data_IF_168550273549
#
_entry.id   IF_168550273549
#
_cell.length_a   1.000
_cell.length_b   1.000
_cell.length_c   1.000
_cell.angle_alpha   90.00
_cell.angle_beta   90.00
_cell.angle_gamma   90.00
#
_symmetry.space_group_name_H-M   'P 1'
#
loop_
_entity.id
_entity.type
_entity.pdbx_description
1 polymer ?
#
# COMPACT_ATOMS: atom_id res chain seq x y z
N UNK A 1 33.16 -11.37 2.12
CA UNK A 1 33.23 -11.13 3.28
C UNK A 1 32.03 -12.55 3.72
N UNK A 2 32.44 -13.49 4.59
CA UNK A 2 31.51 -14.70 5.40
C UNK A 2 30.46 -14.26 6.26
N UNK A 3 29.55 -14.58 6.14
CA UNK A 3 28.16 -14.31 6.78
C UNK A 3 29.08 -14.29 8.38
N UNK A 4 28.17 -13.46 9.10
CA UNK A 4 29.07 -13.45 10.62
C UNK A 4 27.92 -15.17 11.08
N UNK A 5 28.38 -15.44 11.86
CA UNK A 5 28.03 -16.76 12.91
C UNK A 5 27.03 -16.33 13.84
N UNK A 6 26.01 -16.35 13.71
CA UNK A 6 24.69 -16.07 14.34
C UNK A 6 23.96 -17.16 15.46
N UNK A 7 24.38 -18.41 15.20
CA UNK A 7 23.94 -19.58 15.86
C UNK A 7 23.71 -19.63 17.03
N UNK A 8 22.27 -19.86 17.91
CA UNK A 8 21.59 -19.64 18.87
C UNK A 8 20.88 -18.14 19.02
N UNK A 9 21.22 -17.36 18.01
CA UNK A 9 20.53 -15.98 18.22
C UNK A 9 18.85 -15.93 17.07
N UNK A 10 17.95 -15.60 18.33
CA UNK A 10 16.41 -14.95 17.22
C UNK A 10 16.46 -13.98 16.83
N UNK A 11 16.44 -13.41 16.08
CA UNK A 11 15.26 -12.61 15.48
C UNK A 11 13.77 -12.37 14.93
N UNK A 12 13.50 -11.63 15.83
CA UNK A 12 11.86 -10.99 15.89
C UNK A 12 11.52 -10.06 14.77
N UNK A 13 10.92 -10.51 13.51
CA UNK A 13 9.83 -9.90 12.61
C UNK A 13 8.28 -9.38 13.04
N UNK A 14 8.10 -8.43 13.00
CA UNK A 14 6.34 -8.37 12.79
C UNK A 14 6.11 -6.98 11.42
N UNK A 15 4.96 -7.74 11.09
CA UNK A 15 4.47 -6.77 9.63
C UNK A 15 2.95 -7.48 9.52
N UNK A 16 2.87 -6.73 8.35
CA UNK A 16 1.12 -6.43 7.96
C UNK A 16 1.06 -8.10 6.96
N UNK A 17 1.76 -8.92 6.94
CA UNK A 17 1.36 -9.82 5.66
C UNK A 17 0.66 -11.19 6.80
N UNK A 18 -0.04 -11.24 6.08
CA UNK A 18 -0.26 -12.48 6.16
C UNK A 18 -0.31 -13.87 4.64
N UNK A 19 -1.25 -14.92 4.74
CA UNK A 19 -0.93 -16.03 4.05
C UNK A 19 -1.85 -15.27 2.69
N UNK A 20 -1.51 -15.42 1.55
CA UNK A 20 -0.20 -16.32 1.38
C UNK A 20 1.23 -15.40 0.92
N UNK A 21 0.91 -14.17 1.42
CA UNK A 21 1.92 -13.20 1.20
C UNK A 21 3.53 -13.32 2.26
N UNK A 22 2.82 -13.79 3.73
CA UNK A 22 4.21 -14.22 4.35
C UNK A 22 4.85 -15.41 3.70
N UNK A 23 4.63 -15.82 3.24
CA UNK A 23 5.35 -17.23 3.01
C UNK A 23 6.65 -16.35 1.84
N UNK A 24 6.10 -15.67 0.97
CA UNK A 24 7.25 -15.03 0.21
C UNK A 24 8.43 -13.97 0.90
N UNK A 25 7.92 -13.33 1.58
CA UNK A 25 8.47 -12.87 3.21
C UNK A 25 9.41 -13.75 3.72
N UNK A 26 9.03 -14.92 4.07
CA UNK A 26 9.64 -15.98 5.00
C UNK A 26 10.87 -16.64 4.03
N UNK A 27 10.50 -16.50 3.08
CA UNK A 27 11.36 -17.11 1.67
C UNK A 27 12.78 -16.46 1.91
N UNK A 28 11.94 -15.07 1.34
CA UNK A 28 13.27 -14.02 1.20
C UNK A 28 14.44 -13.86 2.80
N UNK A 29 14.14 -13.88 3.91
CA UNK A 29 14.84 -14.14 5.20
C UNK A 29 15.06 -15.37 5.49
N UNK A 30 15.04 -16.29 4.57
CA UNK A 30 15.33 -17.68 5.32
C UNK A 30 16.72 -17.69 4.27
N UNK A 31 17.00 -17.13 3.61
CA UNK A 31 18.79 -16.60 3.27
C UNK A 31 19.81 -16.13 3.97
N UNK A 32 18.79 -15.20 5.05
CA UNK A 32 20.47 -14.78 6.03
C UNK A 32 19.80 -15.72 7.29
N UNK A 33 19.04 -16.21 7.93
CA UNK A 33 18.75 -17.57 8.47
C UNK A 33 19.80 -18.64 8.32
N UNK A 34 19.80 -19.05 6.93
CA UNK A 34 20.94 -20.50 6.65
C UNK A 34 22.37 -19.93 6.49
N UNK A 35 22.74 -18.74 5.64
CA UNK A 35 23.79 -17.83 5.74
C UNK A 35 24.43 -17.61 6.81
N UNK A 36 23.72 -17.39 8.68
CA UNK A 36 23.97 -17.03 9.65
C UNK A 36 24.12 -17.66 10.81
N UNK A 37 22.98 -19.17 10.23
CA UNK A 37 22.39 -20.05 11.53
C UNK A 37 21.32 -19.21 12.66
N UNK A 38 20.90 -18.04 12.21
CA UNK A 38 20.05 -17.79 13.29
C UNK A 38 19.15 -18.22 13.24
N UNK A 39 18.03 -18.13 14.12
CA UNK A 39 16.71 -18.47 14.00
C UNK A 39 15.42 -17.21 13.53
N UNK A 40 14.86 -17.20 12.47
CA UNK A 40 14.38 -15.54 12.14
C UNK A 40 12.84 -16.08 12.39
N UNK A 41 12.16 -15.30 13.14
CA UNK A 41 10.19 -15.57 13.22
C UNK A 41 9.57 -14.49 12.71
N UNK A 42 8.98 -14.29 11.68
CA UNK A 42 7.92 -13.39 11.51
C UNK A 42 6.77 -14.12 11.96
N UNK A 43 6.22 -12.51 12.92
CA UNK A 43 4.77 -12.71 12.98
C UNK A 43 3.69 -11.75 12.06
N UNK A 44 2.58 -12.13 11.29
CA UNK A 44 1.93 -11.09 10.52
C UNK A 44 0.72 -10.55 11.29
N UNK A 45 -0.17 -9.93 10.88
CA UNK A 45 -1.43 -9.25 11.62
C UNK A 45 -1.45 -8.62 10.84
N UNK A 46 -2.96 -8.40 10.60
CA UNK A 46 -3.74 -7.17 9.80
C UNK A 46 -4.24 -6.19 11.08
N UNK A 47 -3.93 -6.62 11.89
CA UNK A 47 -3.94 -5.55 12.76
C UNK A 47 -2.07 -4.78 13.18
N UNK A 48 -1.22 -5.18 12.70
CA UNK A 48 -0.02 -4.60 12.86
C UNK A 48 0.22 -3.28 13.27
N UNK A 49 -0.66 -2.35 12.41
CA UNK A 49 0.24 -0.82 12.47
C UNK A 49 -1.06 -0.36 13.51
N UNK A 50 -1.60 -1.28 14.66
CA UNK A 50 -1.75 -0.94 15.81
C UNK A 50 -1.29 -1.58 17.25
N UNK A 51 -0.76 -2.77 16.91
CA UNK A 51 -0.50 -3.38 17.52
C UNK A 51 0.81 -3.27 18.17
N UNK A 52 1.26 -2.86 17.07
CA UNK A 52 3.38 -2.42 17.21
C UNK A 52 3.59 -1.05 17.77
N UNK A 53 2.70 -0.34 18.16
CA UNK A 53 2.47 0.83 18.68
C UNK A 53 2.66 0.27 20.54
N UNK A 54 1.45 -0.44 20.63
CA UNK A 54 1.06 -0.88 22.07
C UNK A 54 2.12 -1.75 22.38
N UNK A 55 2.98 -2.52 21.65
CA UNK A 55 4.01 -3.32 21.98
C UNK A 55 5.49 -2.70 22.23
N UNK A 56 5.88 -1.67 21.60
CA UNK A 56 6.67 -0.88 22.03
C UNK A 56 6.55 0.08 22.88
N UNK A 57 5.27 0.57 22.89
CA UNK A 57 5.05 1.30 24.63
C UNK A 57 5.01 0.55 25.51
N UNK A 58 4.82 -0.95 25.22
CA UNK A 58 5.34 -1.65 26.55
C UNK A 58 6.33 -2.46 26.43
N UNK A 59 7.44 -2.13 25.30
CA UNK A 59 8.90 -2.62 25.90
C UNK A 59 8.72 -4.06 25.18
N UNK A 60 7.58 -4.64 24.48
CA UNK A 60 7.61 -5.66 23.97
C UNK A 60 7.90 -6.05 22.15
N UNK A 61 8.38 -5.00 21.77
CA UNK A 61 8.52 -4.26 20.43
C UNK A 61 9.20 -5.61 19.99
N UNK A 62 8.97 -6.56 18.60
CA UNK A 62 9.96 -7.00 17.82
C UNK A 62 11.25 -6.17 17.86
N UNK A 63 12.39 -7.03 17.26
CA UNK A 63 13.56 -7.03 16.45
C UNK A 63 13.63 -5.77 15.20
N UNK A 64 12.44 -5.98 14.55
CA UNK A 64 12.25 -5.55 13.12
C UNK A 64 11.02 -5.46 13.32
N UNK A 65 10.79 -4.51 12.76
CA UNK A 65 9.12 -3.82 12.55
C UNK A 65 9.50 -3.45 10.85
N UNK A 66 8.09 -4.28 10.09
CA UNK A 66 7.94 -4.05 8.43
C UNK A 66 6.63 -3.13 8.60
N UNK A 67 6.77 -1.92 8.01
CA UNK A 67 5.41 -1.13 8.04
C UNK A 67 4.92 -1.14 6.35
N UNK A 68 3.59 -0.95 6.28
CA UNK A 68 3.33 -1.18 5.23
C UNK A 68 3.30 0.22 4.27
N UNK A 69 3.43 1.68 5.24
CA UNK A 69 3.39 2.86 5.08
C UNK A 69 4.93 3.85 5.82
N UNK A 70 5.00 4.60 5.79
CA UNK A 70 6.18 5.05 5.98
C UNK A 70 5.14 6.35 6.86
N UNK A 71 4.07 6.75 7.38
CA UNK A 71 3.96 7.97 8.25
C UNK A 71 3.80 7.15 9.44
N UNK A 72 3.25 5.95 10.06
CA UNK A 72 3.39 5.75 10.99
C UNK A 72 4.93 4.97 11.70
N UNK A 73 5.61 4.91 10.89
CA UNK A 73 7.21 4.88 11.19
C UNK A 73 7.88 6.32 11.70
N UNK A 74 8.01 7.03 11.09
CA UNK A 74 7.96 8.45 10.83
C UNK A 74 7.44 9.36 12.23
N UNK A 75 6.23 9.06 12.71
CA UNK A 75 5.31 9.06 14.01
C UNK A 75 6.17 8.35 15.51
N UNK A 76 6.20 7.32 15.19
CA UNK A 76 7.15 6.20 16.40
C UNK A 76 8.38 6.60 16.25
N UNK A 77 9.05 7.06 15.34
CA UNK A 77 10.50 7.75 15.33
C UNK A 77 10.56 8.73 16.45
N UNK A 78 9.83 9.99 16.07
CA UNK A 78 9.72 11.33 17.07
C UNK A 78 8.96 11.25 17.96
N UNK A 79 8.31 9.80 18.18
CA UNK A 79 8.02 9.09 19.94
C UNK A 79 9.53 8.40 20.47
N UNK A 80 10.72 8.37 19.50
CA UNK A 80 11.51 7.61 20.04
C UNK A 80 11.33 5.96 20.83
N UNK A 81 10.65 5.41 19.71
CA UNK A 81 9.93 3.88 19.79
C UNK A 81 11.00 3.33 18.29
N UNK A 82 11.41 3.69 17.76
CA UNK A 82 12.25 3.21 17.07
C UNK A 82 14.36 3.51 16.98
N UNK A 83 14.92 3.00 16.55
CA UNK A 83 15.75 2.93 16.80
C UNK A 83 16.71 3.47 15.33
N UNK A 84 17.80 4.50 15.65
CA UNK A 84 17.96 4.85 13.86
C UNK A 84 18.49 3.11 13.42
N UNK A 85 19.17 3.57 12.16
CA UNK A 85 20.02 2.19 10.84
C UNK A 85 21.46 2.87 11.36
N UNK A 86 22.38 1.93 10.91
CA UNK A 86 23.50 1.85 11.41
C UNK A 86 23.67 3.44 9.80
N UNK A 87 24.81 4.02 10.41
CA UNK A 87 25.02 5.24 9.45
C UNK A 87 25.96 5.03 8.16
N UNK A 88 26.00 3.08 7.91
CA UNK A 88 26.65 2.72 6.60
C UNK A 88 25.46 2.50 5.45
N UNK A 89 23.90 2.60 6.09
CA UNK A 89 23.09 1.83 5.54
C UNK A 89 22.28 3.13 4.81
N UNK A 90 22.60 4.46 4.59
CA UNK A 90 22.04 5.47 4.04
C UNK A 90 23.40 5.16 2.75
N UNK A 91 24.30 5.60 2.44
CA UNK A 91 25.21 4.88 1.68
C UNK A 91 24.77 3.95 0.56
N UNK A 92 24.81 2.88 1.31
CA UNK A 92 23.98 1.31 0.84
C UNK A 92 23.32 1.67 0.23
N UNK A 93 22.36 2.49 0.80
CA UNK A 93 20.33 2.36 0.24
C UNK A 93 20.69 3.23 -1.02
N UNK A 94 21.23 4.32 -1.42
CA UNK A 94 22.09 5.58 -2.39
C UNK A 94 22.25 4.54 -3.10
N UNK A 95 23.21 3.84 -3.01
CA UNK A 95 24.61 3.28 -4.12
C UNK A 95 23.56 2.06 -4.37
N UNK A 96 22.78 1.16 -3.63
CA UNK A 96 21.64 0.13 -4.25
C UNK A 96 20.22 0.37 -4.88
N UNK A 97 19.78 1.12 -4.65
CA UNK A 97 18.30 1.51 -5.16
C UNK A 97 18.84 2.21 -6.24
N UNK A 98 17.61 2.53 -7.48
CA UNK A 98 17.77 2.90 -8.49
C UNK A 98 17.33 4.27 -8.25
N UNK A 99 16.71 4.79 -7.70
CA UNK A 99 15.87 6.13 -7.11
C UNK A 99 17.03 7.18 -6.08
N UNK A 100 18.39 6.41 -5.93
CA UNK A 100 19.25 6.46 -5.04
C UNK A 100 19.03 7.52 -3.58
N UNK A 101 18.84 8.54 -3.69
CA UNK A 101 19.02 9.33 -2.69
C UNK A 101 17.34 9.48 -1.96
N UNK A 102 16.63 9.68 -2.78
CA UNK A 102 15.24 9.65 -2.75
C UNK A 102 14.59 8.98 -1.61
N UNK A 103 15.31 7.68 -1.87
CA UNK A 103 15.01 6.04 -1.17
C UNK A 103 15.23 6.62 0.47
N UNK A 104 16.53 6.73 0.68
CA UNK A 104 16.73 7.74 1.84
C UNK A 104 16.32 8.68 2.17
N UNK A 105 15.99 10.23 1.66
CA UNK A 105 14.89 10.66 1.82
C UNK A 105 13.83 10.34 2.38
N UNK A 106 12.91 8.71 1.78
CA UNK A 106 11.69 8.58 2.08
C UNK A 106 12.20 7.43 3.54
N UNK A 107 13.20 7.05 4.12
CA UNK A 107 13.10 6.51 4.93
C UNK A 107 13.92 7.58 6.41
N UNK A 108 14.18 8.54 6.06
CA UNK A 108 14.70 9.53 7.06
C UNK A 108 13.42 10.70 7.64
N UNK A 109 13.30 10.17 9.26
CA UNK A 109 12.51 11.05 10.06
C UNK A 109 13.39 11.59 11.02
N UNK A 110 12.51 12.55 11.38
CA UNK A 110 12.88 13.27 12.92
C UNK A 110 13.37 12.40 14.10
N UNK A 111 13.65 12.47 14.85
CA UNK A 111 13.87 11.31 16.05
C UNK A 111 13.03 12.33 17.32
N UNK A 112 13.15 11.57 18.03
CA UNK A 112 12.54 12.24 19.47
C UNK A 112 13.09 13.87 19.79
N UNK A 113 14.30 14.04 19.81
CA UNK A 113 15.37 15.39 19.89
C UNK A 113 14.95 16.57 18.56
N UNK A 114 14.67 15.74 17.81
CA UNK A 114 13.87 16.72 16.05
C UNK A 114 15.24 16.76 15.29
N UNK A 115 16.39 15.79 15.48
CA UNK A 115 17.27 15.50 14.26
C UNK A 115 16.72 14.42 13.41
N UNK A 116 17.28 14.68 12.18
CA UNK A 116 16.82 13.93 11.27
C UNK A 116 17.47 12.68 10.79
N UNK A 117 17.20 11.39 10.78
CA UNK A 117 17.98 9.84 11.25
C UNK A 117 17.26 8.85 10.06
N UNK A 118 18.33 8.31 9.64
CA UNK A 118 17.77 6.95 9.12
C UNK A 118 17.40 5.95 9.71
N UNK A 119 15.58 5.47 9.69
CA UNK A 119 14.76 4.80 10.43
C UNK A 119 14.85 3.53 9.82
N UNK A 120 14.55 3.56 8.60
CA UNK A 120 14.18 2.49 7.31
C UNK A 120 14.70 2.60 6.37
N UNK A 121 14.67 1.24 5.33
CA UNK A 121 14.96 0.98 4.07
C UNK A 121 13.93 0.35 3.86
N UNK A 122 13.31 0.48 2.25
CA UNK A 122 12.23 -0.33 1.29
C UNK A 122 12.67 -1.10 0.83
N UNK A 123 12.04 -2.87 1.41
CA UNK A 123 12.74 -3.92 0.90
C UNK A 123 11.33 -4.21 -0.53
N UNK A 124 10.63 -3.58 -0.51
CA UNK A 124 9.42 -4.18 -1.05
C UNK A 124 8.38 -2.85 -1.55
N UNK A 125 8.38 -3.00 -2.88
CA UNK A 125 7.89 -1.86 -3.76
C UNK A 125 6.45 -1.79 -4.40
N UNK A 126 5.14 -2.09 -4.28
CA UNK A 126 4.24 -2.45 -5.39
C UNK A 126 4.19 -1.16 -5.90
N UNK A 127 4.26 -1.66 -7.30
CA UNK A 127 3.22 -0.49 -8.58
C UNK A 127 1.40 -0.67 -8.14
N UNK A 128 1.22 0.72 -7.97
CA UNK A 128 -0.24 1.24 -7.53
C UNK A 128 -0.42 1.77 -8.51
N UNK A 129 -1.83 2.04 -8.39
CA UNK A 129 -3.07 3.12 -9.08
C UNK A 129 -2.71 2.08 -10.55
N UNK A 130 -2.76 0.71 -10.73
CA UNK A 130 -3.37 0.71 -12.04
C UNK A 130 -4.39 -0.41 -12.27
N UNK A 131 -5.27 -0.17 -13.32
CA UNK A 131 -6.42 -0.62 -13.85
C UNK A 131 -6.46 -2.42 -14.11
N UNK A 132 -6.65 -2.92 -13.49
CA UNK A 132 -6.81 -3.96 -13.97
C UNK A 132 -8.38 -4.75 -14.84
N UNK A 133 -7.83 -5.48 -15.51
CA UNK A 133 -8.93 -6.08 -16.94
C UNK A 133 -8.99 -7.71 -17.05
N UNK A 134 -9.31 -8.26 -17.83
CA UNK A 134 -9.27 -9.59 -18.08
C UNK A 134 -9.69 -9.31 -19.94
N UNK A 135 -8.26 -9.26 -20.80
CA UNK A 135 -8.36 -8.98 -22.29
C UNK A 135 -9.36 -9.83 -22.52
N UNK A 136 -9.84 -10.92 -23.11
CA UNK A 136 -10.82 -11.96 -23.03
C UNK A 136 -11.93 -11.61 -22.81
N UNK A 137 -12.47 -10.85 -21.73
CA UNK A 137 -13.71 -10.70 -21.49
C UNK A 137 -13.76 -9.13 -22.27
N UNK A 138 -12.91 -8.33 -22.13
CA UNK A 138 -13.10 -7.02 -23.05
C UNK A 138 -12.96 -7.58 -24.55
N UNK A 139 -12.49 -8.44 -25.15
CA UNK A 139 -12.85 -8.79 -26.54
C UNK A 139 -14.19 -9.45 -26.68
N UNK A 140 -14.63 -10.39 -26.02
CA UNK A 140 -15.84 -10.67 -25.88
C UNK A 140 -16.99 -9.81 -25.97
N UNK A 141 -16.90 -8.30 -24.92
CA UNK A 141 -17.80 -7.58 -24.95
C UNK A 141 -17.63 -5.91 -26.35
N UNK A 142 -16.57 -6.38 -26.44
CA UNK A 142 -16.27 -5.34 -27.59
C UNK A 142 -15.48 -4.43 -27.11
N UNK A 143 -15.28 -3.82 -25.89
CA UNK A 143 -14.70 -2.99 -25.25
C UNK A 143 -13.22 -2.54 -25.85
N UNK A 144 -12.66 -1.66 -25.92
CA UNK A 144 -11.50 -1.02 -25.93
C UNK A 144 -11.35 -0.53 -24.43
N UNK A 145 -9.43 -0.86 -24.63
CA UNK A 145 -8.39 -0.07 -23.24
C UNK A 145 -8.33 1.10 -23.22
N UNK A 146 -8.86 2.23 -22.28
CA UNK A 146 -9.49 3.36 -22.11
C UNK A 146 -7.67 4.20 -22.38
N UNK A 147 -7.57 5.16 -23.26
CA UNK A 147 -6.42 5.82 -22.90
C UNK A 147 -6.50 6.75 -22.16
N UNK A 148 -7.23 7.71 -21.73
CA UNK A 148 -7.50 9.13 -21.39
C UNK A 148 -8.37 8.65 -19.74
N UNK A 149 -8.58 9.87 -18.75
CA UNK A 149 -9.46 9.23 -17.53
C UNK A 149 -11.16 9.76 -18.22
N UNK A 150 -11.14 10.44 -19.74
CA UNK A 150 -12.32 10.63 -20.13
C UNK A 150 -13.00 9.62 -21.23
N UNK A 151 -12.06 8.38 -21.71
CA UNK A 151 -12.55 7.53 -21.82
C UNK A 151 -12.75 6.30 -21.14
N UNK A 152 -11.99 6.58 -20.19
CA UNK A 152 -12.29 5.55 -19.18
C UNK A 152 -13.32 5.64 -18.28
N UNK A 153 -14.38 7.25 -17.77
CA UNK A 153 -15.56 7.56 -17.68
C UNK A 153 -16.96 7.02 -18.95
N UNK A 154 -16.07 6.90 -19.84
CA UNK A 154 -17.40 6.53 -21.16
C UNK A 154 -17.33 5.17 -21.51
N UNK A 155 -16.19 4.73 -21.30
CA UNK A 155 -16.40 3.09 -20.98
C UNK A 155 -17.50 2.44 -20.04
N UNK A 156 -16.66 3.21 -18.47
CA UNK A 156 -17.45 2.91 -17.73
C UNK A 156 -19.26 3.06 -17.92
N UNK A 157 -19.68 3.96 -18.38
CA UNK A 157 -20.76 4.52 -18.69
C UNK A 157 -21.59 3.29 -19.48
N UNK A 158 -20.69 3.05 -20.73
CA UNK A 158 -21.08 1.87 -21.26
C UNK A 158 -21.06 1.12 -21.22
N UNK A 159 -20.23 0.37 -20.20
CA UNK A 159 -20.48 -1.24 -19.66
C UNK A 159 -22.15 -1.22 -18.48
N UNK A 160 -22.33 0.01 -18.72
CA UNK A 160 -23.65 0.50 -17.62
C UNK A 160 -24.70 0.14 -18.86
N UNK A 161 -24.74 1.17 -19.97
CA UNK A 161 -25.73 0.78 -20.69
C UNK A 161 -26.00 -0.36 -21.63
N UNK A 162 -24.63 -1.54 -21.29
CA UNK A 162 -24.92 -2.22 -22.08
C UNK A 162 -25.53 -3.60 -21.33
N UNK A 163 -26.20 -3.07 -19.38
CA UNK A 163 -26.68 -3.94 -18.71
C UNK A 163 -25.89 -4.95 -17.50
N UNK A 164 -24.30 -4.23 -18.10
CA UNK A 164 -23.04 -5.00 -16.94
C UNK A 164 -22.92 -4.16 -15.97
N UNK A 165 -21.82 -4.35 -15.27
CA UNK A 165 -21.41 -3.83 -14.12
C UNK A 165 -19.72 -3.80 -14.48
N UNK A 166 -19.42 -1.90 -14.42
CA UNK A 166 -18.02 -2.24 -15.12
C UNK A 166 -16.95 -1.97 -13.54
N UNK A 167 -17.09 -1.97 -12.70
CA UNK A 167 -16.31 -2.05 -11.56
C UNK A 167 -16.27 -3.14 -10.34
N UNK A 168 -14.62 -3.56 -10.28
CA UNK A 168 -14.82 -4.45 -8.61
C UNK A 168 -14.38 -3.68 -7.91
N UNK A 169 -15.00 -2.98 -7.10
CA UNK A 169 -14.50 -2.00 -5.48
C UNK A 169 -14.64 -2.94 -4.56
N UNK A 170 -13.45 -2.53 -3.36
CA UNK A 170 -13.54 -3.57 -2.50
C UNK A 170 -12.80 -2.72 -1.37
N UNK A 171 -12.68 -2.22 -0.32
CA UNK A 171 -12.05 -1.71 0.70
C UNK A 171 -12.13 -2.00 1.96
N UNK A 172 -12.62 -3.21 1.92
CA UNK A 172 -12.41 -4.01 3.17
C UNK A 172 -10.63 -4.68 3.92
N UNK A 173 -10.66 -4.40 4.58
CA UNK A 173 -9.01 -4.69 5.25
C UNK A 173 -8.94 -4.88 6.52
N UNK A 174 -10.27 -5.12 7.43
CA UNK A 174 -9.65 -5.78 8.80
C UNK A 174 -9.98 -4.50 9.43
N UNK A 175 -8.59 -3.99 10.42
CA UNK A 175 -8.69 -3.04 10.87
C UNK A 175 -7.87 -1.84 9.70
N UNK A 176 -7.18 -1.98 8.84
CA UNK A 176 -6.83 -0.96 7.66
C UNK A 176 -7.86 -0.90 6.75
N UNK A 177 -9.08 -0.98 6.88
CA UNK A 177 -10.27 -0.98 6.13
C UNK A 177 -9.97 0.31 5.82
N UNK A 178 -10.31 0.60 4.35
CA UNK A 178 -10.27 1.90 3.99
C UNK A 178 -8.49 2.63 2.66
N UNK A 179 -7.33 1.60 3.32
CA UNK A 179 -6.21 2.30 2.42
C UNK A 179 -6.45 1.64 0.78
N UNK A 180 -7.50 0.98 0.17
CA UNK A 180 -7.20 1.33 -1.40
C UNK A 180 -8.32 2.13 -2.12
N UNK A 181 -9.15 2.99 -0.91
CA UNK A 181 -9.49 4.32 -1.40
C UNK A 181 -8.47 5.32 -1.67
N UNK A 182 -7.95 5.37 -0.38
CA UNK A 182 -6.63 6.21 -0.13
C UNK A 182 -5.68 6.14 -1.88
N UNK A 183 -5.30 4.82 -2.14
CA UNK A 183 -4.56 4.68 -3.43
C UNK A 183 -5.31 5.04 -4.50
N UNK A 184 -6.53 5.55 -4.36
CA UNK A 184 -7.25 5.68 -5.56
C UNK A 184 -7.20 7.54 -5.64
N UNK A 185 -7.20 8.04 -4.55
CA UNK A 185 -7.24 9.05 -4.09
C UNK A 185 -6.13 9.82 -4.15
N UNK A 186 -4.77 9.18 -3.58
CA UNK A 186 -3.43 9.32 -4.24
C UNK A 186 -3.49 9.72 -5.82
N UNK A 187 -3.90 9.10 -6.48
CA UNK A 187 -3.76 8.97 -7.47
C UNK A 187 -4.20 9.77 -8.69
N UNK A 188 -5.81 9.85 -8.15
CA UNK A 188 -6.67 11.43 -8.66
C UNK A 188 -5.93 12.40 -8.39
N UNK A 189 -5.18 12.77 -7.51
CA UNK A 189 -4.14 13.82 -6.86
C UNK A 189 -3.27 14.20 -7.88
N UNK A 190 -2.68 13.21 -7.71
CA UNK A 190 -1.01 12.93 -9.06
C UNK A 190 -1.27 13.40 -10.43
N UNK A 191 -2.57 12.81 -10.78
CA UNK A 191 -3.19 13.24 -11.97
C UNK A 191 -3.53 14.38 -12.55
N UNK A 192 -4.13 15.62 -11.07
CA UNK A 192 -5.49 16.25 -11.73
C UNK A 192 -4.54 17.62 -11.24
N UNK A 193 -3.04 17.63 -10.54
CA UNK A 193 -2.31 18.37 -9.85
C UNK A 193 -0.74 18.50 -9.94
N UNK A 194 -0.49 19.24 -9.67
CA UNK A 194 1.25 19.20 -10.07
C UNK A 194 1.36 18.49 -8.74
N UNK A 195 2.80 17.78 -8.56
CA UNK A 195 3.07 17.26 -7.28
C UNK A 195 3.89 17.64 -6.21
N UNK A 196 3.80 19.12 -6.31
CA UNK A 196 4.25 19.68 -5.16
C UNK A 196 2.62 20.25 -4.53
N UNK A 197 1.39 20.00 -5.42
CA UNK A 197 0.17 19.80 -4.46
C UNK A 197 0.02 18.68 -3.71
N UNK A 198 0.61 18.05 -4.14
CA UNK A 198 0.49 16.39 -3.29
C UNK A 198 1.38 16.52 -1.94
N UNK A 199 2.75 17.14 -2.42
CA UNK A 199 3.73 17.01 -1.08
C UNK A 199 3.14 18.17 -0.08
N UNK A 200 2.36 19.15 -0.38
CA UNK A 200 1.86 20.18 0.57
C UNK A 200 0.95 19.30 1.24
N UNK A 201 -0.37 18.77 0.92
CA UNK A 201 -1.34 17.38 1.34
C UNK A 201 -0.23 16.27 2.20
N UNK A 202 0.50 15.60 1.83
CA UNK A 202 1.09 14.94 2.90
C UNK A 202 2.05 15.46 4.25
N UNK A 203 2.19 16.34 3.87
CA UNK A 203 2.76 17.86 4.95
C UNK A 203 2.28 17.84 5.93
N UNK A 204 0.86 17.98 5.28
CA UNK A 204 -0.02 18.56 6.33
C UNK A 204 -0.14 20.54 6.05
N UNK A 205 0.62 20.79 4.81
CA UNK A 205 0.54 22.59 5.15
C UNK A 205 -0.45 22.80 4.48
N UNK A 206 -1.59 21.55 3.30
CA UNK A 206 -2.60 22.04 3.10
C UNK A 206 -3.64 21.20 3.68
N UNK A 207 -4.87 21.75 4.02
CA UNK A 207 -5.39 21.00 5.08
C UNK A 207 -6.44 20.01 4.24
N UNK A 208 -6.99 18.99 5.19
CA UNK A 208 -7.87 17.98 4.33
C UNK A 208 -9.08 18.25 3.84
N UNK A 209 -9.73 19.79 4.26
CA UNK A 209 -10.84 19.96 3.31
C UNK A 209 -10.71 20.80 2.27
N UNK A 210 -9.15 21.15 1.94
CA UNK A 210 -8.99 22.50 1.09
C UNK A 210 -9.69 21.95 -0.37
N UNK A 211 -10.43 22.42 -1.24
CA UNK A 211 -11.47 22.11 -2.41
C UNK A 211 -10.71 21.58 -3.34
N UNK A 212 -9.15 21.25 -3.88
CA UNK A 212 -8.33 20.47 -4.43
C UNK A 212 -8.85 19.08 -4.09
N UNK A 213 -8.49 18.63 -2.62
CA UNK A 213 -8.74 17.46 -1.51
C UNK A 213 -10.03 17.10 -2.40
N UNK A 214 -11.12 18.00 -1.80
CA UNK A 214 -12.41 17.55 -1.72
C UNK A 214 -13.11 17.22 -3.23
N UNK A 215 -12.21 18.19 -4.36
CA UNK A 215 -12.82 17.79 -5.65
C UNK A 215 -12.33 15.99 -6.07
N UNK A 216 -10.85 15.87 -5.84
CA UNK A 216 -10.49 14.72 -5.49
C UNK A 216 -11.55 13.88 -5.03
N UNK A 217 -11.74 13.51 -3.44
CA UNK A 217 -12.38 13.04 -3.02
C UNK A 217 -13.96 12.95 -3.46
N UNK A 218 -14.83 13.42 -3.94
CA UNK A 218 -15.61 13.64 -5.22
C UNK A 218 -15.37 12.96 -6.52
N UNK A 219 -14.29 13.13 -6.91
CA UNK A 219 -14.14 12.19 -7.82
C UNK A 219 -13.94 10.87 -8.12
N UNK A 220 -13.69 10.02 -6.96
CA UNK A 220 -13.16 8.84 -6.14
C UNK A 220 -14.68 8.22 -6.46
N UNK A 221 -15.76 9.25 -5.40
CA UNK A 221 -17.31 9.44 -5.01
C UNK A 221 -17.72 8.97 -6.34
N UNK A 222 -18.10 9.55 -7.43
CA UNK A 222 -18.20 9.19 -8.54
C UNK A 222 -18.40 7.54 -9.12
N UNK A 223 -17.26 7.12 -8.49
CA UNK A 223 -16.62 5.77 -9.04
C UNK A 223 -17.87 4.84 -7.71
N UNK A 224 -17.52 4.93 -6.77
CA UNK A 224 -17.20 3.76 -5.63
C UNK A 224 -18.68 4.56 -5.04
N UNK A 225 -19.50 5.40 -5.42
CA UNK A 225 -20.62 5.26 -4.92
C UNK A 225 -22.06 5.31 -5.87
N UNK A 226 -21.81 4.83 -6.60
CA UNK A 226 -22.94 5.08 -7.86
C UNK A 226 -23.11 3.55 -7.72
N UNK A 227 -24.28 2.87 -7.33
CA UNK A 227 -25.05 1.54 -7.34
C UNK A 227 -24.78 0.47 -8.57
N UNK A 228 -24.64 1.11 -10.11
CA UNK A 228 -24.83 0.82 -11.29
C UNK A 228 -23.62 0.56 -11.78
N UNK A 229 -22.13 1.27 -10.70
CA UNK A 229 -21.07 1.20 -11.11
C UNK A 229 -20.06 0.03 -10.77
N UNK A 230 -20.78 -0.75 -9.54
CA UNK A 230 -19.83 -1.25 -8.71
C UNK A 230 -20.59 -2.82 -8.38
N UNK A 231 -19.91 -3.87 -8.91
CA UNK A 231 -20.60 -5.15 -8.05
C UNK A 231 -21.01 -5.14 -6.81
N UNK A 232 -21.88 -5.84 -6.35
CA UNK A 232 -22.69 -5.69 -5.24
C UNK A 232 -23.33 -4.56 -4.47
N UNK A 233 -23.19 -3.16 -5.36
CA UNK A 233 -23.69 -1.67 -5.27
C UNK A 233 -22.77 -1.14 -4.48
N UNK A 234 -22.96 0.15 -4.20
CA UNK A 234 -22.26 1.56 -3.72
C UNK A 234 -21.55 0.81 -1.85
N UNK A 235 -22.79 0.32 -1.55
CA UNK A 235 -22.93 0.03 0.17
C UNK A 235 -22.00 -1.54 0.58
N UNK A 236 -21.75 -2.37 -0.70
CA UNK A 236 -20.52 -3.38 -0.38
C UNK A 236 -19.27 -2.76 0.03
N UNK A 237 -19.20 -1.94 -1.22
CA UNK A 237 -18.38 -1.26 -1.52
C UNK A 237 -16.62 -1.55 0.00
N UNK A 238 -17.41 -1.04 1.04
CA UNK A 238 -16.62 -0.61 2.23
C UNK A 238 -16.52 -2.64 2.84
N UNK A 239 -17.54 -3.04 2.92
CA UNK A 239 -17.30 -4.48 3.52
C UNK A 239 -16.60 -5.32 2.50
N UNK A 240 -17.09 -5.17 1.16
CA UNK A 240 -15.99 -6.36 0.14
C UNK A 240 -14.18 -6.25 0.91
N UNK A 241 -13.88 -7.73 1.03
CA UNK A 241 -12.32 -7.42 1.40
C UNK A 241 -11.64 -7.03 0.38
N UNK A 242 -10.93 -6.25 0.24
CA UNK A 242 -9.56 -6.13 -1.30
C UNK A 242 -8.91 -7.52 -1.78
N UNK A 243 -8.76 -8.77 -1.15
CA UNK A 243 -8.23 -9.52 -1.63
C UNK A 243 -9.43 -10.00 -2.65
N UNK A 244 -10.26 -10.13 -2.09
CA UNK A 244 -11.97 -10.70 -2.59
C UNK A 244 -12.26 -9.74 -4.23
N UNK A 245 -11.77 -8.55 -3.88
CA UNK A 245 -12.52 -7.54 -4.71
C UNK A 245 -12.29 -8.04 -6.42
N UNK A 246 -11.01 -8.62 -7.15
CA UNK A 246 -10.85 -8.82 -8.34
C UNK A 246 -11.50 -10.51 -8.81
N UNK A 247 -12.00 -10.57 -7.97
CA UNK A 247 -13.00 -12.39 -8.43
C UNK A 247 -13.37 -12.16 -9.31
N UNK A 248 -14.22 -10.91 -9.12
CA UNK A 248 -15.75 -10.76 -9.99
C UNK A 248 -14.90 -10.76 -11.28
N UNK A 249 -13.58 -10.56 -11.63
CA UNK A 249 -13.69 -10.11 -13.15
C UNK A 249 -13.32 -11.87 -13.63
N UNK A 250 -12.93 -12.98 -12.88
CA UNK A 250 -13.00 -14.58 -13.45
C UNK A 250 -14.00 -15.00 -13.20
N UNK A 251 -15.06 -14.71 -13.25
CA UNK A 251 -16.35 -15.60 -12.88
C UNK A 251 -16.95 -15.67 -14.78
N UNK A 252 -17.64 -16.57 -14.89
CA UNK A 252 -18.50 -16.64 -16.60
C UNK A 252 -19.39 -16.71 -15.96
N UNK A 253 -20.08 -15.90 -16.28
CA UNK A 253 -20.14 -14.39 -16.94
C UNK A 253 -19.35 -13.99 -15.70
N UNK A 254 -18.67 -12.41 -16.39
CA UNK A 254 -17.40 -11.86 -15.29
C UNK A 254 -18.56 -10.98 -14.67
N UNK A 255 -18.58 -10.77 -13.19
CA UNK A 255 -19.06 -9.84 -12.40
C UNK A 255 -19.27 -8.45 -12.67
N UNK A 256 -17.87 -8.46 -13.17
CA UNK A 256 -17.60 -6.71 -13.48
C UNK A 256 -16.29 -6.88 -14.03
N UNK A 257 -15.96 -5.47 -15.07
CA UNK A 257 -14.99 -5.77 -15.84
C UNK A 257 -13.79 -5.19 -15.32
N UNK A 258 -13.61 -4.01 -14.48
CA UNK A 258 -12.73 -3.54 -14.09
C UNK A 258 -12.31 -3.39 -12.87
N UNK A 259 -10.93 -3.64 -12.32
CA UNK A 259 -10.22 -3.34 -10.89
C UNK A 259 -9.55 -2.46 -10.73
N UNK A 260 -9.21 -1.59 -9.88
CA UNK A 260 -8.33 -1.05 -9.50
C UNK A 260 -7.84 -0.78 -8.05
N UNK A 261 -6.35 -1.41 -8.06
CA UNK A 261 -6.04 -1.66 -6.32
C UNK A 261 -4.58 -0.76 -6.61
#
# INVERSE_FOLDING_TARGET
>A
ESAPDLSGQTVTISGPWLQPEDEVFRSVVAYFADATGAEVIYTGSDSFEQQIVIDAEAGAAPNIAVFPQPGLAADMAARGLLYPLPDSMGPWTAENYGAGESWVDLGTYADKDGNDQLFGFFYNVNVKSLVWYVPENFEDAGYEVPGSMEDLRALTEQIVADGEVPWCIGLGSGAATGWPATDWVEDIMLRSYPPDVYDQWVTNEMPFNDPKVVAVLETFGKFAKNDKFVEGGSKAVGSIDFRDSPKGLFDIPPKCYMHRQ
#
